data_IF_487226287501
#
_entry.id   IF_487226287501
#
_cell.length_a   1.000
_cell.length_b   1.000
_cell.length_c   1.000
_cell.angle_alpha   90.00
_cell.angle_beta   90.00
_cell.angle_gamma   90.00
#
_symmetry.space_group_name_H-M   'P 1'
#
loop_
_entity.id
_entity.type
_entity.pdbx_description
1 polymer ?
#
# COMPACT_ATOMS: atom_id res chain seq x y z
N UNK A 1 1.35 -22.46 -7.21
CA UNK A 1 0.37 -21.94 -6.12
C UNK A 1 0.25 -20.71 -7.23
N UNK A 2 -0.80 -19.57 -7.20
CA UNK A 2 -1.01 -18.25 -7.91
C UNK A 2 -0.84 -16.97 -6.79
N UNK A 3 0.60 -16.22 -6.88
CA UNK A 3 0.82 -15.50 -5.75
C UNK A 3 0.39 -14.31 -6.08
N UNK A 4 0.32 -13.16 -5.25
CA UNK A 4 -0.52 -11.81 -5.65
C UNK A 4 0.94 -11.13 -6.16
N UNK A 5 0.59 -10.02 -6.90
CA UNK A 5 1.51 -9.27 -7.66
C UNK A 5 2.24 -7.85 -6.46
N UNK A 6 3.57 -8.39 -6.45
CA UNK A 6 4.34 -7.35 -5.37
C UNK A 6 3.27 -5.93 -5.44
N UNK A 7 2.66 -5.32 -5.82
CA UNK A 7 2.16 -3.92 -5.97
C UNK A 7 0.84 -4.15 -5.42
N UNK A 8 -0.32 -5.01 -5.01
CA UNK A 8 -1.25 -5.69 -4.50
C UNK A 8 -0.67 -6.02 -3.22
N UNK A 9 0.10 -6.67 -2.77
CA UNK A 9 0.76 -6.98 -1.53
C UNK A 9 1.37 -6.00 -0.43
N UNK A 10 1.72 -4.46 -1.42
CA UNK A 10 1.98 -3.38 -0.87
C UNK A 10 0.84 -2.51 -0.48
N UNK A 11 -0.37 -2.40 -1.55
CA UNK A 11 -1.37 -1.68 -1.28
C UNK A 11 -2.08 -2.84 -0.21
N UNK A 12 -1.77 -3.95 0.18
CA UNK A 12 -2.48 -4.75 1.08
C UNK A 12 -1.86 -4.37 2.58
N UNK A 13 -1.19 -4.61 2.57
CA UNK A 13 -0.01 -3.63 3.97
C UNK A 13 -0.66 -2.83 4.43
N UNK A 14 -0.42 -1.47 3.45
CA UNK A 14 -1.14 -0.35 3.71
C UNK A 14 -2.99 -0.68 4.17
N UNK A 15 -3.54 -1.16 3.69
CA UNK A 15 -4.78 -1.36 3.64
C UNK A 15 -4.95 -2.36 5.51
N UNK A 16 -3.74 -2.96 5.55
CA UNK A 16 -3.65 -3.86 6.98
C UNK A 16 -3.66 -2.82 7.69
N UNK A 17 -2.79 -2.04 7.76
CA UNK A 17 -2.53 -0.75 8.91
C UNK A 17 -3.54 -0.35 9.15
N UNK A 18 -4.49 0.44 7.89
CA UNK A 18 -5.57 1.11 8.00
C UNK A 18 -6.99 0.53 8.62
N UNK A 19 -7.51 -0.69 8.34
CA UNK A 19 -7.97 -1.62 8.78
C UNK A 19 -7.64 -1.57 10.70
N UNK A 20 -6.50 -2.18 10.73
CA UNK A 20 -6.17 -2.55 11.96
C UNK A 20 -6.35 -1.14 12.89
N UNK A 21 -6.07 -0.16 12.78
CA UNK A 21 -6.63 1.17 13.23
C UNK A 21 -7.92 1.43 12.95
N UNK A 22 -8.57 1.74 12.63
CA UNK A 22 -9.93 1.94 12.28
C UNK A 22 -10.90 0.54 12.56
N UNK A 23 -10.70 -0.64 12.92
CA UNK A 23 -11.68 -1.07 12.73
C UNK A 23 -11.26 -2.23 14.14
N UNK A 24 -9.46 -2.02 14.58
CA UNK A 24 -9.24 -3.08 15.23
C UNK A 24 -8.71 -4.09 15.04
N UNK A 25 -7.88 -4.85 15.24
CA UNK A 25 -6.53 -6.14 15.27
C UNK A 25 -7.91 -6.95 15.61
N UNK A 26 -8.67 -7.13 16.60
CA UNK A 26 -9.93 -8.20 16.41
C UNK A 26 -10.57 -8.06 15.58
N UNK A 27 -11.13 -7.73 14.85
CA UNK A 27 -12.05 -7.35 13.71
C UNK A 27 -11.99 -8.48 12.58
N UNK A 28 -12.90 -9.53 12.43
CA UNK A 28 -12.46 -10.54 10.81
C UNK A 28 -11.83 -10.02 9.57
N UNK A 29 -12.63 -8.77 9.24
CA UNK A 29 -11.86 -8.57 7.97
C UNK A 29 -10.83 -7.83 8.13
N UNK A 30 -10.17 -6.89 9.48
CA UNK A 30 -8.73 -6.75 9.70
C UNK A 30 -7.77 -8.12 9.65
N UNK A 31 -8.10 -8.96 10.15
CA UNK A 31 -7.62 -10.41 10.54
C UNK A 31 -6.96 -10.82 8.69
N UNK A 32 -8.13 -11.03 7.82
CA UNK A 32 -8.22 -11.42 6.85
C UNK A 32 -7.43 -10.52 5.99
N UNK A 33 -7.45 -9.25 5.83
CA UNK A 33 -6.41 -8.64 5.13
C UNK A 33 -4.83 -8.48 5.47
N UNK A 34 -4.95 -8.35 6.96
CA UNK A 34 -3.54 -9.18 7.35
C UNK A 34 -3.45 -9.99 7.03
N UNK A 35 -3.76 -11.76 6.76
CA UNK A 35 -3.63 -12.67 6.37
C UNK A 35 -3.25 -12.65 5.54
N UNK A 36 -4.19 -11.93 4.13
CA UNK A 36 -3.85 -12.15 2.68
C UNK A 36 -2.45 -11.41 2.59
N UNK A 37 -2.11 -10.36 3.08
CA UNK A 37 -0.12 -9.75 2.93
C UNK A 37 0.47 -10.55 3.80
N UNK A 38 0.20 -11.02 4.54
CA UNK A 38 1.22 -12.70 5.32
C UNK A 38 1.45 -13.25 4.37
N UNK A 39 0.38 -14.03 4.17
CA UNK A 39 0.60 -15.14 2.95
C UNK A 39 1.18 -14.63 1.94
N UNK A 40 0.61 -13.81 1.22
CA UNK A 40 1.04 -13.72 -0.23
C UNK A 40 -0.25 -14.34 -1.35
N UNK A 41 -0.91 -15.15 -1.06
CA UNK A 41 -1.34 -15.58 -2.00
C UNK A 41 -2.87 -15.20 -2.39
N UNK A 42 -3.19 -15.89 -3.84
CA UNK A 42 -4.33 -14.84 -4.13
C UNK A 42 -5.88 -15.28 -3.61
N UNK A 43 -5.99 -16.48 -3.58
CA UNK A 43 -7.17 -17.00 -3.09
C UNK A 43 -7.10 -15.94 -1.27
N UNK A 44 -6.32 -16.03 -0.80
CA UNK A 44 -6.48 -15.31 0.40
C UNK A 44 -6.82 -13.30 0.25
N UNK A 45 -5.86 -12.88 -0.80
CA UNK A 45 -6.53 -11.44 -1.35
C UNK A 45 -8.24 -11.77 -1.60
N UNK A 46 -8.24 -12.83 -2.84
CA UNK A 46 -9.93 -12.83 -2.70
C UNK A 46 -11.21 -12.79 -1.91
N UNK A 47 -10.48 -13.86 -0.51
CA UNK A 47 -11.33 -13.79 0.17
C UNK A 47 -11.63 -12.77 1.09
N UNK A 48 -10.34 -11.75 1.06
CA UNK A 48 -10.42 -10.73 2.02
C UNK A 48 -11.08 -9.37 1.58
N UNK A 49 -10.94 -9.37 -0.17
CA UNK A 49 -11.95 -8.04 -1.02
C UNK A 49 -13.61 -8.42 -0.69
N UNK A 50 -13.69 -9.80 -0.82
CA UNK A 50 -14.67 -9.74 -0.62
C UNK A 50 -15.49 -9.52 0.94
N UNK A 51 -15.09 -10.05 2.22
CA UNK A 51 -15.17 -9.74 3.48
C UNK A 51 -15.40 -8.08 3.90
N UNK A 52 -14.39 -7.28 3.03
CA UNK A 52 -14.39 -5.79 2.68
C UNK A 52 -15.23 -5.44 1.90
N UNK A 53 -16.01 -5.69 1.22
CA UNK A 53 -17.30 -5.42 0.60
C UNK A 53 -18.43 -5.91 1.06
N UNK A 54 -18.63 -6.65 2.69
CA UNK A 54 -19.37 -6.78 3.45
C UNK A 54 -19.17 -5.72 4.15
N UNK A 55 -18.57 -4.66 4.41
CA UNK A 55 -18.60 -3.31 5.14
C UNK A 55 -19.62 -2.12 4.62
N UNK A 56 -20.12 -1.74 6.17
CA UNK A 56 -21.29 -0.58 5.71
C UNK A 56 -20.26 0.59 5.04
N UNK A 57 -21.05 1.09 4.41
CA UNK A 57 -20.09 2.10 3.38
C UNK A 57 -19.11 3.08 4.07
N UNK A 58 -19.71 3.62 5.07
CA UNK A 58 -19.24 4.85 5.97
C UNK A 58 -18.04 4.00 6.53
N UNK A 59 -17.58 3.10 6.86
CA UNK A 59 -16.76 2.06 7.46
C UNK A 59 -15.63 2.41 6.03
N UNK A 60 -15.70 1.75 5.41
CA UNK A 60 -15.05 1.31 4.15
C UNK A 60 -14.68 3.17 3.66
N UNK A 61 -15.09 4.12 3.95
CA UNK A 61 -14.82 5.56 3.92
C UNK A 61 -13.26 6.14 4.76
N UNK A 62 -13.76 5.71 5.85
CA UNK A 62 -12.98 5.97 7.16
C UNK A 62 -11.56 5.22 7.06
N UNK A 63 -11.67 3.49 6.52
CA UNK A 63 -10.39 2.77 6.18
C UNK A 63 -10.35 3.48 4.91
N UNK A 64 -10.48 4.25 4.15
CA UNK A 64 -9.93 4.65 2.62
C UNK A 64 -9.15 5.58 2.96
N UNK A 65 -9.86 6.38 3.84
CA UNK A 65 -8.82 8.17 4.22
C UNK A 65 -7.61 7.56 4.98
N UNK A 66 -8.08 6.63 5.98
CA UNK A 66 -6.62 6.12 6.69
C UNK A 66 -5.66 5.49 5.85
N UNK A 67 -6.03 4.62 5.23
CA UNK A 67 -5.02 4.26 3.49
C UNK A 67 -4.53 5.08 3.26
N UNK A 68 -4.92 6.30 2.71
CA UNK A 68 -4.38 7.44 1.98
C UNK A 68 -3.47 8.15 3.04
N UNK A 69 -3.65 8.11 4.15
CA UNK A 69 -3.03 9.08 4.88
C UNK A 69 -1.62 7.82 5.30
N UNK A 70 -1.80 7.01 5.77
CA UNK A 70 -0.77 6.00 5.54
C UNK A 70 -0.03 6.03 3.91
N UNK A 71 -0.28 5.70 3.35
CA UNK A 71 0.45 5.60 2.09
C UNK A 71 1.43 7.15 1.75
N UNK A 72 0.18 8.06 1.92
CA UNK A 72 1.35 9.57 2.11
C UNK A 72 2.50 9.59 3.12
N UNK A 73 2.19 9.28 4.23
CA UNK A 73 3.34 8.75 5.12
C UNK A 73 4.62 7.89 4.60
N UNK A 74 4.42 6.90 4.36
CA UNK A 74 5.22 6.22 4.00
C UNK A 74 5.62 6.41 2.02
N UNK A 75 5.36 7.24 1.12
CA UNK A 75 5.87 8.21 0.45
C UNK A 75 6.58 8.78 0.73
N UNK A 76 6.63 9.91 1.94
CA UNK A 76 7.18 10.94 2.31
C UNK A 76 8.37 10.43 2.96
N UNK A 77 8.19 9.30 4.02
CA UNK A 77 9.52 8.59 4.53
C UNK A 77 10.66 7.62 3.49
N UNK A 78 9.86 7.59 2.41
CA UNK A 78 10.72 7.05 1.05
C UNK A 78 11.55 8.26 0.54
N UNK A 79 10.69 9.41 0.36
CA UNK A 79 11.90 10.56 -0.48
C UNK A 79 12.94 11.03 0.86
N UNK A 80 12.10 11.43 1.73
CA UNK A 80 13.68 11.36 2.49
C UNK A 80 14.65 10.31 2.69
N UNK A 81 13.95 9.34 2.54
CA UNK A 81 15.52 8.22 3.04
C UNK A 81 16.47 8.27 1.40
N UNK A 82 15.41 8.31 0.52
CA UNK A 82 16.11 8.63 -0.91
C UNK A 82 17.21 9.79 -1.03
N UNK A 83 16.63 10.88 0.23
CA UNK A 83 17.30 12.14 0.65
C UNK A 83 18.59 12.28 0.86
N UNK A 84 18.92 10.62 1.34
CA UNK A 84 20.00 10.85 2.50
C UNK A 84 21.17 9.55 1.63
N UNK A 85 21.03 9.65 0.41
CA UNK A 85 22.20 9.80 -0.25
C UNK A 85 22.69 10.68 -0.84
N UNK A 86 23.76 11.55 0.24
CA UNK A 86 24.30 12.50 0.23
C UNK A 86 25.53 11.53 -0.43
N UNK A 87 25.80 11.47 -1.81
CA UNK A 87 26.55 11.21 -2.27
C UNK A 87 28.36 11.52 -1.43
N UNK A 88 29.06 10.38 -1.26
CA UNK A 88 30.57 10.20 -0.96
C UNK A 88 30.96 9.95 -2.01
N UNK A 89 30.97 10.03 -3.20
CA UNK A 89 31.52 9.30 -4.57
C UNK A 89 31.88 11.22 -5.14
N UNK A 90 33.13 11.22 -4.80
CA UNK A 90 34.17 11.83 -5.57
C UNK A 90 34.16 11.90 -6.80
N UNK A 91 34.15 13.47 -7.71
CA UNK A 91 34.73 13.64 -8.87
C UNK A 91 33.77 13.29 -10.07
N UNK A 92 33.24 14.72 -11.20
CA UNK A 92 33.33 14.53 -12.22
C UNK A 92 32.17 13.99 -12.91
N UNK A 93 31.59 15.39 -13.06
CA UNK A 93 31.03 15.77 -14.85
C UNK A 93 30.08 14.59 -15.22
N UNK A 94 28.82 14.47 -15.25
CA UNK A 94 28.32 14.88 -16.44
C UNK A 94 26.75 15.21 -16.79
N UNK A 95 26.17 15.38 -17.45
CA UNK A 95 24.55 15.54 -17.49
C UNK A 95 24.25 14.50 -18.11
N UNK A 96 23.06 14.10 -17.38
CA UNK A 96 22.20 13.33 -18.67
C UNK A 96 20.76 13.27 -17.87
N UNK A 97 19.26 13.96 -18.54
CA UNK A 97 17.96 13.18 -18.52
C UNK A 97 17.50 12.93 -17.34
N UNK A 98 16.25 13.75 -17.19
CA UNK A 98 15.09 12.75 -16.14
C UNK A 98 14.26 11.94 -17.29
N UNK A 99 14.37 10.85 -16.53
CA UNK A 99 13.41 9.81 -17.34
C UNK A 99 11.45 9.92 -16.58
N UNK A 100 10.86 10.50 -17.78
CA UNK A 100 9.57 11.00 -17.42
C UNK A 100 8.42 10.01 -17.40
N UNK A 101 8.91 9.15 -16.38
CA UNK A 101 8.26 8.23 -16.32
C UNK A 101 7.67 7.12 -14.61
N UNK A 102 6.92 7.98 -14.12
CA UNK A 102 6.49 8.26 -12.88
C UNK A 102 4.91 8.59 -12.81
N UNK A 103 4.25 7.68 -13.33
CA UNK A 103 2.96 7.50 -13.47
C UNK A 103 2.33 7.66 -11.85
N UNK A 104 1.88 8.77 -11.46
CA UNK A 104 1.08 8.97 -10.05
C UNK A 104 -0.66 8.02 -10.37
N UNK A 105 -0.36 7.27 -10.59
CA UNK A 105 -1.64 6.66 -10.59
C UNK A 105 -2.14 5.52 -9.56
N UNK A 106 -2.59 5.29 -8.60
CA UNK A 106 -3.25 5.06 -7.79
C UNK A 106 -3.72 3.49 -8.53
N UNK A 107 -3.56 2.80 -7.64
CA UNK A 107 -4.18 1.00 -7.75
C UNK A 107 -5.28 1.14 -8.51
N UNK A 108 -5.71 0.59 -9.79
CA UNK A 108 -7.08 0.65 -10.00
C UNK A 108 -8.51 -0.21 -8.67
N UNK A 109 -8.03 -1.06 -8.35
CA UNK A 109 -8.67 -1.40 -7.52
C UNK A 109 -9.28 -0.98 -5.96
N UNK A 110 -8.62 0.61 -6.02
CA UNK A 110 -8.96 1.88 -4.86
C UNK A 110 -9.81 2.44 -5.63
N UNK A 111 -10.42 2.47 -7.11
CA UNK A 111 -11.55 3.33 -7.56
C UNK A 111 -12.92 3.26 -8.49
N UNK A 112 -12.88 1.30 -8.23
CA UNK A 112 -13.70 1.11 -8.73
C UNK A 112 -15.18 0.39 -7.77
#
# INVERSE_FOLDING_TARGET
MSQIDPLDRRALGILSRAMNKQLGVSNLVSREVSRAFETGKLKDKNRAGLLFDSLPGWQKIEVQREADDQAYILMEQKKSNTGREWNISKLEGKKNVLPDNFSTRLPTFLVE
#
